data_IF_964130599360
#
_entry.id   IF_964130599360
#
_cell.length_a   1.000
_cell.length_b   1.000
_cell.length_c   1.000
_cell.angle_alpha   90.00
_cell.angle_beta   90.00
_cell.angle_gamma   90.00
#
_symmetry.space_group_name_H-M   'P 1'
#
loop_
_entity.id
_entity.type
_entity.pdbx_description
1 polymer ?
#
# COMPACT_ATOMS: atom_id res chain seq x y z
N UNK A 1 7.92 -70.22 3.88
CA UNK A 1 6.90 -70.72 4.02
C UNK A 1 5.79 -69.06 4.28
N UNK A 2 4.87 -68.71 3.37
CA UNK A 2 3.76 -67.55 2.96
C UNK A 2 2.66 -67.87 4.40
N UNK A 3 3.30 -66.46 5.02
CA UNK A 3 1.54 -66.30 5.34
C UNK A 3 1.69 -64.72 5.00
N UNK A 4 0.78 -64.77 4.06
CA UNK A 4 0.11 -62.72 3.25
C UNK A 4 -0.88 -62.09 4.70
N UNK A 5 -1.08 -61.34 5.12
CA UNK A 5 -2.13 -60.18 5.03
C UNK A 5 -2.43 -59.24 4.64
N UNK A 6 -3.87 -59.36 4.47
CA UNK A 6 -4.63 -58.35 3.15
C UNK A 6 -5.16 -57.54 4.40
N UNK A 7 -5.14 -56.00 3.97
CA UNK A 7 -5.66 -55.61 4.67
C UNK A 7 -6.78 -54.66 3.85
N UNK A 8 -8.14 -54.76 4.19
CA UNK A 8 -9.40 -54.47 3.21
C UNK A 8 -9.97 -52.88 3.48
N UNK A 9 -9.58 -52.72 2.25
CA UNK A 9 -9.89 -50.99 1.87
C UNK A 9 -11.68 -50.88 2.03
N UNK A 10 -12.38 -50.34 3.13
CA UNK A 10 -14.09 -49.98 2.97
C UNK A 10 -13.96 -48.49 1.89
N UNK A 11 -14.49 -48.22 1.19
CA UNK A 11 -15.40 -47.26 0.55
C UNK A 11 -16.34 -47.27 1.16
N UNK A 12 -16.45 -45.54 1.38
CA UNK A 12 -17.47 -44.96 2.56
C UNK A 12 -17.96 -43.86 1.03
N UNK A 13 -18.62 -43.96 0.08
CA UNK A 13 -19.06 -42.98 -0.94
C UNK A 13 -20.14 -42.13 0.29
N UNK A 14 -20.02 -40.83 0.10
CA UNK A 14 -20.64 -39.62 0.83
C UNK A 14 -20.89 -38.94 -0.73
N UNK A 15 -22.59 -38.81 0.20
CA UNK A 15 -23.42 -38.28 -1.46
C UNK A 15 -23.00 -36.56 -1.20
N UNK A 16 -22.31 -35.73 -1.90
CA UNK A 16 -22.04 -34.83 -2.09
C UNK A 16 -23.23 -33.71 -2.86
N UNK A 17 -23.79 -33.29 -1.56
CA UNK A 17 -24.69 -32.03 -1.99
C UNK A 17 -24.04 -31.22 -2.83
N UNK A 18 -24.63 -31.24 -4.19
CA UNK A 18 -24.07 -30.12 -5.22
C UNK A 18 -24.05 -28.61 -4.23
N UNK A 19 -23.12 -28.18 -4.27
CA UNK A 19 -22.99 -26.38 -4.29
C UNK A 19 -23.89 -26.05 -5.13
N UNK A 20 -24.65 -24.87 -5.74
CA UNK A 20 -25.63 -24.31 -6.57
C UNK A 20 -23.60 -23.28 -7.74
N UNK A 21 -23.65 -24.04 -8.67
CA UNK A 21 -22.60 -23.70 -9.65
C UNK A 21 -22.80 -22.25 -10.13
N UNK A 22 -21.04 -21.90 -9.47
CA UNK A 22 -20.90 -20.67 -10.30
C UNK A 22 -20.71 -20.73 -11.28
N UNK A 23 -21.68 -19.67 -12.14
CA UNK A 23 -21.36 -19.25 -13.52
C UNK A 23 -20.21 -18.90 -13.67
N UNK A 24 -19.30 -19.71 -14.03
CA UNK A 24 -18.28 -19.26 -15.09
C UNK A 24 -18.61 -18.39 -16.02
N UNK A 25 -18.65 -16.72 -15.74
CA UNK A 25 -19.02 -16.22 -16.93
C UNK A 25 -17.61 -16.75 -17.90
N UNK A 26 -17.58 -16.76 -19.03
CA UNK A 26 -16.44 -17.63 -20.09
C UNK A 26 -15.55 -16.48 -20.15
N UNK A 27 -14.98 -15.66 -19.64
CA UNK A 27 -14.19 -14.47 -20.04
C UNK A 27 -14.18 -14.71 -21.52
N UNK A 28 -14.76 -13.30 -22.41
CA UNK A 28 -14.68 -13.20 -23.58
C UNK A 28 -13.12 -13.32 -24.40
N UNK A 29 -13.22 -14.16 -25.17
CA UNK A 29 -11.57 -14.72 -25.59
C UNK A 29 -10.96 -13.25 -26.07
N UNK A 30 -10.07 -13.43 -26.36
CA UNK A 30 -8.63 -12.05 -26.97
C UNK A 30 -8.08 -12.69 -27.33
N UNK A 31 -8.85 -12.73 -28.89
CA UNK A 31 -8.38 -13.17 -30.57
C UNK A 31 -6.75 -12.62 -31.04
N UNK A 32 -6.40 -11.20 -30.58
CA UNK A 32 -5.65 -10.54 -30.96
C UNK A 32 -4.21 -10.31 -30.17
N UNK A 33 -3.24 -10.59 -30.87
CA UNK A 33 -1.69 -10.86 -30.09
C UNK A 33 -0.76 -9.61 -30.39
N UNK A 34 -0.58 -8.49 -30.21
CA UNK A 34 0.54 -7.74 -30.44
C UNK A 34 2.07 -8.12 -29.63
N UNK A 35 3.39 -8.69 -30.22
CA UNK A 35 4.50 -9.09 -29.39
C UNK A 35 4.85 -7.51 -29.69
N UNK A 36 5.40 -6.76 -28.78
CA UNK A 36 6.79 -5.77 -28.77
C UNK A 36 7.45 -6.17 -29.18
N UNK A 37 8.85 -5.61 -30.31
CA UNK A 37 9.83 -5.61 -30.90
C UNK A 37 10.86 -5.24 -29.66
N UNK A 38 11.96 -5.84 -28.97
CA UNK A 38 12.86 -4.93 -28.27
C UNK A 38 14.06 -4.47 -28.83
N UNK A 39 14.68 -3.87 -28.48
CA UNK A 39 15.72 -3.33 -28.32
C UNK A 39 16.54 -4.14 -28.27
N UNK A 40 17.19 -5.14 -27.30
CA UNK A 40 17.41 -5.54 -26.29
C UNK A 40 18.08 -4.69 -25.51
N UNK A 41 17.60 -3.50 -24.91
CA UNK A 41 18.42 -2.51 -24.23
C UNK A 41 19.47 -1.89 -24.97
N UNK A 42 19.34 -1.41 -26.22
CA UNK A 42 20.26 -1.20 -26.94
C UNK A 42 19.53 0.43 -27.52
N UNK A 43 18.58 0.57 -27.73
CA UNK A 43 17.65 1.95 -28.04
C UNK A 43 16.37 2.36 -27.11
N UNK A 44 15.72 3.29 -27.73
CA UNK A 44 14.49 3.56 -26.61
C UNK A 44 13.26 2.87 -27.76
N UNK A 45 12.50 1.96 -26.50
CA UNK A 45 11.73 1.23 -27.19
C UNK A 45 10.38 1.57 -26.72
N UNK A 46 10.33 2.96 -26.20
CA UNK A 46 8.83 3.38 -26.07
C UNK A 46 8.03 3.50 -27.34
N UNK A 47 8.33 4.41 -28.58
CA UNK A 47 7.46 4.25 -29.81
C UNK A 47 6.96 2.92 -29.74
N UNK A 48 8.01 1.49 -29.96
CA UNK A 48 6.68 0.61 -29.93
C UNK A 48 6.36 0.32 -28.96
N UNK A 49 6.05 0.07 -27.96
CA UNK A 49 5.36 0.27 -27.12
C UNK A 49 4.34 0.53 -27.19
N UNK A 50 4.22 2.14 -27.42
CA UNK A 50 2.81 2.98 -27.88
C UNK A 50 2.13 2.40 -28.99
N UNK A 51 2.80 1.90 -29.95
CA UNK A 51 2.02 1.25 -30.95
C UNK A 51 1.40 0.23 -31.10
N UNK A 52 2.05 -0.58 -30.27
CA UNK A 52 1.57 -2.19 -29.68
C UNK A 52 0.24 -1.68 -28.71
N UNK A 53 -0.16 -0.54 -27.82
CA UNK A 53 -1.06 -0.25 -27.37
C UNK A 53 -2.11 0.59 -27.84
N UNK A 54 -1.80 0.74 -28.97
CA UNK A 54 -2.98 1.82 -29.88
C UNK A 54 -3.47 0.63 -30.96
N UNK A 55 -2.78 -0.27 -31.02
CA UNK A 55 -3.10 -1.30 -32.31
C UNK A 55 -3.72 -2.48 -31.49
N UNK A 56 -3.58 -2.81 -30.27
CA UNK A 56 -4.37 -3.99 -29.28
C UNK A 56 -4.61 -2.99 -28.20
N UNK A 57 -5.44 -2.11 -28.61
CA UNK A 57 -6.46 -2.06 -27.51
C UNK A 57 -7.73 -1.96 -27.26
N UNK A 58 -8.09 -3.58 -27.95
CA UNK A 58 -9.65 -4.19 -27.70
C UNK A 58 -9.06 -5.54 -27.70
N UNK A 59 -9.85 -6.58 -27.03
CA UNK A 59 -9.45 -7.89 -26.99
C UNK A 59 -8.34 -8.32 -27.71
N UNK A 60 -7.13 -8.19 -26.49
CA UNK A 60 -6.20 -8.35 -27.22
C UNK A 60 -5.22 -8.67 -25.82
N UNK A 61 -3.94 -9.41 -26.49
CA UNK A 61 -2.63 -9.96 -25.46
C UNK A 61 -1.68 -8.89 -25.95
N UNK A 62 -1.10 -8.01 -25.19
CA UNK A 62 0.04 -7.88 -25.67
C UNK A 62 1.04 -7.56 -24.40
N UNK A 63 2.26 -8.09 -25.48
CA UNK A 63 3.40 -9.01 -24.95
C UNK A 63 4.92 -8.27 -24.86
N UNK A 64 5.56 -8.02 -23.68
CA UNK A 64 6.73 -8.20 -23.51
C UNK A 64 7.36 -9.44 -23.53
N UNK A 65 8.13 -9.93 -24.32
CA UNK A 65 8.60 -11.23 -24.50
C UNK A 65 9.40 -11.62 -23.11
N UNK A 66 9.55 -12.70 -22.68
CA UNK A 66 11.08 -13.31 -22.06
C UNK A 66 12.23 -12.85 -22.74
N UNK A 67 13.17 -12.94 -21.37
CA UNK A 67 14.56 -12.86 -21.88
C UNK A 67 14.93 -11.58 -22.92
N UNK A 68 13.74 -10.81 -22.93
CA UNK A 68 14.16 -9.39 -23.50
C UNK A 68 14.01 -8.30 -22.76
N UNK A 69 14.80 -7.35 -23.37
CA UNK A 69 15.37 -6.28 -21.93
C UNK A 69 14.77 -4.47 -22.92
N UNK A 70 13.90 -4.17 -22.45
CA UNK A 70 13.11 -3.11 -22.88
C UNK A 70 13.38 -1.28 -22.64
N UNK A 71 13.75 -0.52 -23.06
CA UNK A 71 14.29 0.49 -22.81
C UNK A 71 12.73 1.29 -22.82
N UNK A 72 11.99 1.83 -21.89
CA UNK A 72 10.99 2.96 -21.89
C UNK A 72 11.57 3.89 -21.32
N UNK A 73 12.00 4.68 -22.02
CA UNK A 73 12.47 6.30 -22.10
C UNK A 73 11.76 7.43 -22.13
N UNK A 74 9.98 6.73 -22.56
CA UNK A 74 9.26 8.04 -22.42
C UNK A 74 8.34 7.36 -21.76
N UNK A 75 7.24 7.89 -20.90
CA UNK A 75 5.96 7.59 -20.41
C UNK A 75 4.56 7.25 -21.33
N UNK A 76 3.94 5.47 -20.85
CA UNK A 76 3.50 5.08 -21.82
C UNK A 76 2.09 5.61 -21.41
N UNK A 77 1.05 5.86 -22.21
CA UNK A 77 -0.18 6.24 -22.00
C UNK A 77 -1.30 5.43 -22.57
N UNK A 78 -2.12 4.62 -21.79
CA UNK A 78 -2.80 3.58 -23.04
C UNK A 78 -4.39 3.45 -21.99
N UNK A 79 -4.81 4.58 -22.65
CA UNK A 79 -6.24 5.08 -21.44
C UNK A 79 -7.23 4.80 -22.13
N UNK A 80 -7.92 3.98 -23.45
CA UNK A 80 -8.47 3.42 -24.02
C UNK A 80 -8.53 1.98 -24.57
N UNK A 81 -7.82 1.12 -23.39
CA UNK A 81 -7.84 -0.64 -23.38
C UNK A 81 -9.30 -1.09 -22.61
N UNK A 82 -9.78 -1.82 -23.31
CA UNK A 82 -10.65 -2.72 -23.19
C UNK A 82 -10.99 -4.36 -23.44
N UNK A 83 -10.93 -4.92 -22.33
CA UNK A 83 -10.62 -6.86 -22.48
C UNK A 83 -9.10 -6.97 -22.94
N UNK A 84 -8.20 -6.29 -21.96
CA UNK A 84 -6.87 -6.54 -22.97
C UNK A 84 -6.07 -7.31 -21.34
N UNK A 85 -4.60 -8.23 -22.10
CA UNK A 85 -4.00 -8.54 -21.11
C UNK A 85 -3.08 -7.89 -21.40
N UNK A 86 -1.85 -7.57 -20.61
CA UNK A 86 -0.63 -7.16 -20.36
C UNK A 86 -0.19 -8.11 -19.92
N UNK A 87 1.07 -8.85 -20.81
CA UNK A 87 2.23 -10.15 -20.31
C UNK A 87 3.55 -9.54 -20.18
N UNK A 88 3.80 -8.65 -19.07
CA UNK A 88 5.39 -8.50 -18.82
C UNK A 88 6.44 -9.74 -18.28
N UNK A 89 6.50 -10.39 -19.86
CA UNK A 89 7.74 -11.67 -18.97
C UNK A 89 9.09 -11.37 -19.24
N UNK A 90 9.45 -10.17 -20.06
CA UNK A 90 10.81 -9.41 -20.26
C UNK A 90 10.92 -8.15 -19.20
N UNK A 91 12.67 -7.77 -19.05
CA UNK A 91 12.42 -6.73 -17.80
C UNK A 91 12.51 -5.13 -18.95
N UNK A 92 11.84 -4.40 -18.20
CA UNK A 92 11.88 -3.02 -19.04
C UNK A 92 12.52 -1.73 -17.67
N UNK A 93 13.04 -0.98 -18.28
CA UNK A 93 14.26 -0.44 -17.74
C UNK A 93 14.09 0.91 -17.91
N UNK A 94 13.61 1.64 -16.85
CA UNK A 94 13.39 3.52 -17.24
C UNK A 94 14.82 4.32 -17.22
N UNK A 95 14.77 5.65 -17.49
CA UNK A 95 15.72 6.39 -17.84
C UNK A 95 16.58 6.22 -16.61
N UNK A 96 17.82 6.01 -16.75
CA UNK A 96 19.01 6.20 -15.24
C UNK A 96 19.39 7.58 -14.96
N UNK A 97 19.22 8.20 -15.69
CA UNK A 97 19.56 9.92 -15.30
C UNK A 97 18.39 10.82 -14.81
N UNK A 98 18.56 11.21 -13.78
CA UNK A 98 17.56 12.25 -13.06
C UNK A 98 17.02 13.42 -13.89
N UNK A 99 18.33 13.87 -14.46
CA UNK A 99 17.58 15.57 -15.48
C UNK A 99 16.76 14.84 -15.98
N UNK A 100 17.18 14.07 -16.66
CA UNK A 100 16.43 13.11 -18.26
C UNK A 100 15.00 12.71 -17.71
N UNK A 101 14.78 12.11 -16.61
CA UNK A 101 13.25 11.70 -15.89
C UNK A 101 12.59 13.42 -15.79
N UNK A 102 13.28 13.91 -14.92
CA UNK A 102 13.04 15.66 -14.52
C UNK A 102 12.35 16.30 -15.71
N UNK A 103 13.36 16.56 -16.21
CA UNK A 103 12.37 17.36 -17.83
C UNK A 103 11.44 16.62 -18.86
N UNK A 104 11.61 15.02 -18.74
CA UNK A 104 10.12 14.74 -19.28
C UNK A 104 8.62 15.34 -18.31
N UNK A 105 9.32 14.88 -16.86
CA UNK A 105 7.73 14.88 -15.92
C UNK A 105 7.58 16.24 -15.61
N UNK A 106 8.74 17.23 -15.95
CA UNK A 106 8.22 18.84 -16.31
C UNK A 106 7.70 19.02 -17.37
N UNK A 107 8.10 18.37 -18.81
CA UNK A 107 7.83 18.80 -19.85
C UNK A 107 6.16 18.30 -20.00
N UNK A 108 5.06 17.64 -19.28
CA UNK A 108 3.97 17.17 -19.47
C UNK A 108 3.14 17.59 -18.45
N UNK A 109 3.68 19.25 -17.85
CA UNK A 109 2.84 19.91 -17.12
C UNK A 109 2.53 19.29 -15.75
N UNK A 110 2.79 18.46 -15.19
CA UNK A 110 2.11 17.81 -14.27
C UNK A 110 2.53 18.68 -12.82
N UNK A 111 1.09 18.81 -12.01
CA UNK A 111 1.68 19.56 -10.93
C UNK A 111 2.44 18.80 -9.81
N UNK A 112 3.46 18.97 -9.10
CA UNK A 112 4.40 18.92 -8.46
C UNK A 112 3.88 17.95 -7.35
N UNK A 113 2.44 18.45 -6.99
CA UNK A 113 1.75 17.50 -5.37
C UNK A 113 0.78 16.52 -5.42
N UNK A 114 -0.34 17.01 -6.65
CA UNK A 114 -1.42 16.84 -6.88
C UNK A 114 -1.53 15.70 -8.31
N UNK A 115 -1.12 15.98 -8.97
CA UNK A 115 -0.94 15.10 -9.98
C UNK A 115 -0.10 14.42 -10.79
N UNK A 116 0.21 13.55 -9.77
CA UNK A 116 1.62 13.12 -10.06
C UNK A 116 1.65 12.20 -11.53
N UNK A 117 2.85 12.55 -12.36
CA UNK A 117 3.02 11.80 -13.88
C UNK A 117 3.25 10.67 -13.13
N UNK A 118 2.22 9.92 -14.10
CA UNK A 118 2.51 8.43 -14.05
C UNK A 118 3.47 7.71 -15.15
N UNK A 119 4.80 6.99 -15.22
CA UNK A 119 5.44 6.35 -16.10
C UNK A 119 4.75 5.43 -17.08
N UNK A 120 3.71 4.84 -16.62
CA UNK A 120 3.23 3.50 -17.70
C UNK A 120 1.58 4.00 -16.62
N UNK A 121 0.30 4.57 -17.94
CA UNK A 121 -1.03 4.89 -17.42
C UNK A 121 -1.81 4.11 -18.50
N UNK A 122 -2.69 2.73 -17.52
CA UNK A 122 -3.25 1.68 -18.09
C UNK A 122 -5.19 2.19 -17.68
N UNK A 123 -5.89 2.45 -18.71
CA UNK A 123 -6.87 2.83 -18.08
C UNK A 123 -7.75 2.06 -19.46
N UNK A 124 -9.38 1.69 -18.65
CA UNK A 124 -10.24 0.81 -19.19
C UNK A 124 -10.70 -0.25 -18.31
N UNK A 125 -12.21 -1.04 -19.11
CA UNK A 125 -12.67 -2.32 -18.66
C UNK A 125 -11.66 -3.34 -18.88
N UNK A 126 -11.85 -4.40 -17.85
CA UNK A 126 -11.01 -5.89 -17.97
C UNK A 126 -9.74 -5.72 -18.29
N UNK A 127 -8.90 -5.08 -17.90
CA UNK A 127 -7.43 -4.95 -17.63
C UNK A 127 -6.76 -6.52 -16.75
N UNK A 128 -6.14 -7.17 -17.52
CA UNK A 128 -4.91 -8.05 -16.74
C UNK A 128 -3.65 -7.52 -16.83
N UNK A 129 -2.80 -7.42 -15.81
CA UNK A 129 -1.64 -7.56 -16.05
C UNK A 129 -1.21 -8.74 -15.64
N UNK A 130 -0.02 -9.17 -16.28
CA UNK A 130 0.26 -10.82 -15.85
C UNK A 130 1.90 -10.52 -15.89
N UNK A 131 2.75 -10.64 -15.23
CA UNK A 131 4.16 -10.28 -14.85
C UNK A 131 4.58 -11.93 -14.99
N UNK A 132 6.07 -12.08 -15.09
CA UNK A 132 6.72 -13.59 -14.80
C UNK A 132 7.07 -14.06 -13.55
N UNK A 133 6.46 -15.33 -13.54
CA UNK A 133 6.58 -15.67 -12.30
C UNK A 133 8.53 -16.15 -11.94
N UNK A 134 9.28 -16.25 -12.96
CA UNK A 134 10.65 -16.30 -12.96
C UNK A 134 11.43 -15.00 -12.51
N UNK A 135 12.27 -15.17 -11.62
CA UNK A 135 12.74 -14.34 -10.82
C UNK A 135 13.63 -13.42 -11.27
N UNK A 136 14.21 -13.36 -12.34
CA UNK A 136 14.90 -12.46 -12.91
C UNK A 136 14.05 -11.92 -14.36
N UNK A 137 12.98 -12.42 -14.15
CA UNK A 137 12.12 -11.78 -15.46
C UNK A 137 11.06 -11.41 -15.05
N UNK A 138 10.31 -10.14 -15.33
CA UNK A 138 9.09 -8.99 -15.56
C UNK A 138 9.19 -8.49 -14.71
N UNK A 139 10.47 -7.68 -14.14
CA UNK A 139 11.01 -6.58 -13.34
C UNK A 139 10.93 -5.30 -14.29
N UNK A 140 10.69 -4.28 -13.43
CA UNK A 140 10.49 -3.12 -13.95
C UNK A 140 11.35 -2.08 -13.38
N UNK A 141 12.99 -2.12 -14.08
CA UNK A 141 13.74 -1.21 -13.29
C UNK A 141 13.87 0.22 -12.89
N UNK A 142 13.35 0.56 -12.17
CA UNK A 142 13.46 2.17 -12.26
C UNK A 142 14.46 3.11 -11.71
N UNK A 143 15.19 2.30 -10.94
CA UNK A 143 17.04 3.14 -10.61
C UNK A 143 16.92 4.25 -9.98
N UNK A 144 15.75 3.74 -9.02
CA UNK A 144 15.34 5.03 -7.84
C UNK A 144 16.75 4.79 -6.84
N UNK A 145 17.47 4.33 -6.86
CA UNK A 145 18.76 4.48 -6.25
C UNK A 145 19.68 5.82 -5.78
N UNK A 146 19.56 6.51 -7.48
CA UNK A 146 20.58 7.94 -7.51
C UNK A 146 19.61 8.67 -7.03
N UNK A 147 18.16 8.58 -7.14
CA UNK A 147 17.44 9.50 -6.42
C UNK A 147 17.07 9.61 -5.44
N UNK A 148 17.41 8.37 -4.44
CA UNK A 148 17.44 8.82 -2.56
C UNK A 148 18.66 9.08 -2.06
N UNK A 149 19.80 8.72 -3.27
CA UNK A 149 21.13 9.63 -2.94
C UNK A 149 21.49 11.27 -3.10
N UNK A 150 20.50 11.41 -3.61
CA UNK A 150 20.28 13.15 -4.49
C UNK A 150 19.34 13.50 -3.50
N UNK A 151 18.59 13.34 -2.66
CA UNK A 151 17.67 13.65 -1.90
C UNK A 151 18.55 14.51 -0.55
N UNK A 152 18.60 15.42 -0.40
CA UNK A 152 19.24 16.63 0.75
C UNK A 152 18.87 16.07 2.33
N UNK A 153 20.24 16.09 2.76
CA UNK A 153 19.80 15.91 4.63
C UNK A 153 18.47 16.81 4.76
N UNK A 154 17.28 16.21 5.53
CA UNK A 154 16.55 16.76 6.07
C UNK A 154 15.10 16.94 4.99
N UNK A 155 15.28 16.29 3.94
CA UNK A 155 14.44 16.26 2.58
C UNK A 155 13.64 15.48 2.49
N UNK A 156 12.72 15.57 1.91
CA UNK A 156 11.55 14.61 1.87
C UNK A 156 11.38 13.89 0.49
N UNK A 157 12.39 14.44 -0.08
CA UNK A 157 12.37 13.99 -1.84
C UNK A 157 13.03 15.06 -2.67
N UNK A 158 13.73 14.72 -3.69
CA UNK A 158 13.51 15.97 -4.90
C UNK A 158 12.55 16.23 -5.74
N UNK A 159 12.20 16.98 -6.60
CA UNK A 159 11.27 17.21 -7.02
C UNK A 159 11.08 16.24 -8.30
N UNK A 160 9.46 16.52 -9.16
CA UNK A 160 9.58 15.43 -10.46
C UNK A 160 9.99 14.25 -10.48
N UNK A 161 9.81 13.48 -8.95
CA UNK A 161 9.62 12.10 -9.13
C UNK A 161 8.47 11.47 -9.75
N UNK A 162 8.32 10.86 -10.53
CA UNK A 162 7.34 10.25 -11.21
C UNK A 162 6.64 9.11 -10.66
N UNK A 163 5.25 9.10 -10.40
CA UNK A 163 4.47 7.82 -9.50
C UNK A 163 4.70 6.91 -10.76
N UNK A 164 5.01 5.03 -10.52
CA UNK A 164 5.19 4.24 -11.79
C UNK A 164 4.44 3.55 -12.61
N UNK A 165 3.28 3.49 -11.78
CA UNK A 165 1.91 2.80 -12.56
C UNK A 165 0.60 3.66 -12.18
N UNK A 166 -0.44 4.06 -13.05
CA UNK A 166 -1.69 4.55 -13.07
C UNK A 166 -2.45 2.93 -13.38
N UNK A 167 -3.44 2.38 -12.35
CA UNK A 167 -3.95 1.45 -13.18
C UNK A 167 -5.67 1.72 -12.61
N UNK A 168 -6.20 1.71 -13.80
CA UNK A 168 -7.67 2.46 -13.60
C UNK A 168 -8.57 1.42 -14.28
N UNK A 169 -9.18 0.20 -13.51
CA UNK A 169 -9.82 -0.72 -14.06
C UNK A 169 -10.87 -0.84 -13.72
N UNK A 170 -11.52 -1.69 -14.52
CA UNK A 170 -13.08 -2.33 -14.09
C UNK A 170 -13.22 -3.96 -14.54
N UNK A 171 -13.16 -4.67 -13.41
CA UNK A 171 -13.24 -6.24 -13.64
C UNK A 171 -11.77 -6.80 -14.06
N UNK A 172 -10.46 -6.35 -13.72
CA UNK A 172 -9.58 -6.51 -13.80
C UNK A 172 -8.48 -7.34 -12.62
N UNK A 173 -7.18 -7.66 -13.22
CA UNK A 173 -6.55 -8.45 -12.20
C UNK A 173 -4.97 -7.41 -12.81
N UNK A 174 -3.96 -8.00 -11.50
CA UNK A 174 -2.36 -7.45 -11.74
C UNK A 174 -1.69 -8.17 -11.16
N UNK A 175 -1.34 -9.39 -11.64
CA UNK A 175 -0.57 -10.79 -10.86
C UNK A 175 0.35 -10.37 -11.59
N UNK A 176 1.67 -11.08 -10.27
CA UNK A 176 3.42 -11.21 -10.91
C UNK A 176 3.78 -9.63 -10.87
N UNK A 177 3.10 -9.06 -10.51
CA UNK A 177 4.20 -7.33 -11.07
C UNK A 177 5.20 -7.24 -10.40
N UNK A 178 6.28 -6.67 -10.70
CA UNK A 178 7.54 -6.99 -10.14
C UNK A 178 8.49 -5.50 -9.91
N UNK A 179 8.50 -4.53 -9.04
CA UNK A 179 9.41 -3.15 -9.21
C UNK A 179 10.65 -3.21 -8.49
N UNK A 180 11.45 -2.73 -8.98
CA UNK A 180 13.24 -2.59 -8.45
C UNK A 180 14.02 -1.39 -8.74
N UNK A 181 14.24 -0.99 -7.48
CA UNK A 181 14.38 0.49 -7.02
C UNK A 181 13.59 1.56 -7.61
N UNK A 182 12.26 1.33 -7.06
CA UNK A 182 11.08 2.50 -7.59
C UNK A 182 12.30 3.79 -7.24
N UNK A 183 11.74 4.91 -8.03
CA UNK A 183 11.90 6.41 -8.06
C UNK A 183 11.02 6.60 -6.52
N UNK A 184 10.04 7.00 -6.75
CA UNK A 184 9.14 7.05 -5.32
C UNK A 184 7.46 5.74 -5.52
N UNK A 185 6.82 5.96 -5.45
CA UNK A 185 4.90 5.60 -5.61
C UNK A 185 5.23 4.41 -7.06
N UNK A 186 5.00 3.22 -6.53
CA UNK A 186 4.55 1.85 -7.52
C UNK A 186 3.33 1.78 -8.54
N UNK A 187 2.13 2.09 -7.34
CA UNK A 187 0.78 1.68 -8.28
C UNK A 187 -0.28 2.23 -7.60
N UNK A 188 -0.84 2.87 -8.27
CA UNK A 188 -1.98 3.85 -7.97
C UNK A 188 -3.04 2.53 -8.23
N UNK A 189 -3.73 2.38 -7.67
CA UNK A 189 -5.17 1.27 -7.82
C UNK A 189 -6.63 2.22 -8.33
N UNK A 190 -7.22 2.34 -9.15
CA UNK A 190 -8.34 2.81 -9.78
C UNK A 190 -9.38 2.44 -9.61
N UNK A 191 -10.57 2.73 -9.66
CA UNK A 191 -12.29 1.35 -10.48
C UNK A 191 -12.47 1.01 -9.76
N UNK A 192 -13.15 -0.61 -10.19
CA UNK A 192 -13.38 -1.03 -9.46
C UNK A 192 -13.60 -3.06 -9.36
N UNK A 193 -13.17 -3.16 -8.41
CA UNK A 193 -13.52 -5.30 -8.87
C UNK A 193 -11.75 -5.24 -9.13
N UNK A 194 -10.90 -5.13 -8.27
CA UNK A 194 -9.63 -5.48 -8.65
C UNK A 194 -8.75 -6.73 -7.93
N UNK A 195 -8.41 -7.22 -8.22
CA UNK A 195 -7.33 -8.19 -7.85
C UNK A 195 -6.27 -8.33 -8.36
N UNK A 196 -5.40 -7.94 -7.25
CA UNK A 196 -3.93 -7.95 -6.78
C UNK A 196 -3.05 -9.46 -6.62
N UNK A 197 -2.29 -10.41 -6.59
CA UNK A 197 -1.44 -11.19 -6.41
C UNK A 197 -0.32 -11.15 -6.81
N UNK A 198 0.88 -12.00 -5.85
CA UNK A 198 2.07 -12.22 -6.03
C UNK A 198 2.97 -11.04 -6.50
N UNK A 199 2.73 -10.02 -6.23
CA UNK A 199 3.36 -8.62 -6.66
C UNK A 199 4.61 -9.00 -5.67
N UNK A 200 5.86 -8.30 -5.67
CA UNK A 200 6.99 -8.05 -5.35
C UNK A 200 7.46 -6.54 -5.69
N UNK A 201 7.99 -6.03 -4.52
CA UNK A 201 8.44 -4.69 -4.58
C UNK A 201 9.56 -4.75 -3.59
N UNK A 202 10.75 -4.16 -4.59
CA UNK A 202 11.70 -4.65 -3.72
C UNK A 202 12.10 -2.72 -3.94
N UNK A 203 12.29 -2.10 -2.53
CA UNK A 203 12.59 -0.86 -2.82
C UNK A 203 14.32 -1.06 -1.76
N UNK A 204 14.57 -1.80 -1.18
CA UNK A 204 15.69 -1.80 0.02
C UNK A 204 16.84 -0.59 -1.12
N UNK A 205 17.85 -0.45 -0.47
CA UNK A 205 18.30 0.63 -0.46
C UNK A 205 19.72 0.34 -0.02
N UNK A 206 21.04 1.36 -0.56
CA UNK A 206 22.46 0.60 -0.25
C UNK A 206 23.24 2.38 0.33
N UNK A 207 22.34 2.99 1.12
CA UNK A 207 22.82 3.82 2.29
C UNK A 207 21.74 4.94 2.33
N UNK A 208 20.95 5.19 1.60
CA UNK A 208 20.10 6.28 1.26
C UNK A 208 18.86 6.02 2.00
N UNK A 209 17.71 6.80 2.66
CA UNK A 209 16.38 6.27 2.57
C UNK A 209 15.70 6.35 1.43
N UNK A 210 14.85 5.09 0.66
CA UNK A 210 14.06 5.00 -0.43
C UNK A 210 12.65 5.77 -0.02
N UNK A 211 12.59 7.44 0.11
CA UNK A 211 11.23 8.25 0.35
C UNK A 211 9.79 7.86 -0.64
N UNK A 212 8.82 7.68 -0.11
CA UNK A 212 7.62 7.71 -0.89
C UNK A 212 7.61 6.79 -1.85
N UNK A 213 7.66 5.44 -1.28
CA UNK A 213 8.34 4.09 -2.10
C UNK A 213 7.01 3.36 -2.13
N UNK A 214 5.83 4.04 -2.05
CA UNK A 214 4.50 3.52 -1.43
C UNK A 214 4.20 2.24 -2.89
N UNK A 215 3.47 0.97 -1.92
CA UNK A 215 3.42 -0.14 -2.21
C UNK A 215 2.19 -0.18 -3.45
N UNK A 216 0.93 0.35 -2.91
CA UNK A 216 -0.80 0.45 -3.44
C UNK A 216 -1.23 1.29 -2.99
N UNK A 217 -1.32 2.74 -4.10
CA UNK A 217 -2.04 3.86 -3.38
C UNK A 217 -3.33 3.42 -4.07
N UNK A 218 -4.80 3.43 -3.01
CA UNK A 218 -5.67 2.71 -3.24
C UNK A 218 -6.72 3.92 -3.16
N UNK A 219 -7.52 4.27 -4.37
CA UNK A 219 -8.65 4.84 -4.47
C UNK A 219 -9.50 4.19 -5.22
N UNK A 220 -10.24 3.11 -5.25
CA UNK A 220 -11.29 2.49 -5.21
C UNK A 220 -11.53 1.21 -5.11
N UNK A 221 -13.08 0.84 -5.24
CA UNK A 221 -13.74 -0.24 -4.62
C UNK A 221 -13.84 -1.69 -5.17
N UNK A 222 -13.97 -2.24 -3.90
CA UNK A 222 -13.71 -4.53 -3.91
C UNK A 222 -12.76 -4.56 -4.65
N UNK A 223 -11.41 -3.91 -3.88
CA UNK A 223 -10.03 -4.44 -4.03
C UNK A 223 -9.50 -5.76 -3.11
N UNK A 224 -8.89 -6.92 -3.41
CA UNK A 224 -8.72 -7.39 -2.73
C UNK A 224 -7.00 -7.85 -3.29
N UNK A 225 -5.99 -7.63 -2.92
CA UNK A 225 -4.68 -7.77 -2.78
C UNK A 225 -4.15 -8.76 -1.93
N UNK A 226 -3.38 -10.06 -2.27
CA UNK A 226 -2.88 -10.84 -1.44
C UNK A 226 -1.58 -11.51 -1.89
N UNK A 227 -1.05 -12.13 -1.07
CA UNK A 227 0.36 -13.30 -1.59
C UNK A 227 1.27 -12.29 -1.78
N UNK A 228 1.50 -11.23 -1.85
CA UNK A 228 2.79 -10.07 -1.69
C UNK A 228 3.50 -9.93 -0.72
N UNK A 229 4.45 -9.48 -1.60
CA UNK A 229 6.06 -9.09 -0.87
C UNK A 229 6.40 -8.14 -1.42
N UNK A 230 6.58 -6.59 -0.20
CA UNK A 230 6.49 -4.94 -0.28
C UNK A 230 7.50 -4.78 1.13
N UNK A 231 8.70 -4.59 0.17
CA UNK A 231 10.13 -4.04 0.83
C UNK A 231 9.90 -2.47 0.25
N UNK A 232 9.74 -1.36 1.45
CA UNK A 232 10.00 -0.20 0.64
C UNK A 232 10.03 0.55 1.91
N UNK A 233 10.49 2.21 2.06
CA UNK A 233 10.77 3.38 2.42
C UNK A 233 9.29 4.42 3.23
N UNK A 234 7.84 3.75 2.51
CA UNK A 234 6.40 4.47 2.82
C UNK A 234 5.87 3.68 3.16
N UNK A 235 4.22 3.71 3.11
CA UNK A 235 2.83 2.48 3.09
C UNK A 235 3.22 1.27 2.23
N UNK A 236 3.05 0.25 2.56
CA UNK A 236 2.94 -0.98 1.72
C UNK A 236 1.42 -0.90 1.56
N UNK A 237 0.62 -0.15 1.36
CA UNK A 237 -1.04 -0.03 1.40
C UNK A 237 -1.46 1.61 2.08
N UNK A 238 -1.43 2.11 1.14
CA UNK A 238 -2.20 3.48 1.32
C UNK A 238 -3.74 3.31 1.09
N UNK A 239 -4.97 3.23 1.93
CA UNK A 239 -6.28 3.04 1.60
C UNK A 239 -6.63 4.76 1.86
N UNK A 240 -7.10 5.40 0.47
CA UNK A 240 -7.89 6.89 0.58
C UNK A 240 -9.37 6.96 0.45
N UNK A 241 -9.19 7.93 0.17
CA UNK A 241 -11.13 9.00 0.39
C UNK A 241 -11.78 8.07 -0.83
N UNK A 242 -13.03 7.87 -0.68
CA UNK A 242 -13.74 6.89 -1.86
C UNK A 242 -13.31 5.01 -1.56
N UNK A 243 -12.61 5.08 -1.12
CA UNK A 243 -12.21 3.38 -1.11
C UNK A 243 -13.09 2.72 -0.19
N UNK A 244 -14.10 1.75 -0.85
CA UNK A 244 -14.93 0.44 -0.07
C UNK A 244 -14.71 -0.74 -0.37
N UNK A 245 -14.90 -1.44 0.32
CA UNK A 245 -14.86 -3.50 0.82
C UNK A 245 -13.21 -3.78 -0.02
N UNK A 246 -12.10 -3.17 0.59
CA UNK A 246 -10.56 -3.61 0.49
C UNK A 246 -10.37 -4.46 0.99
N UNK A 247 -9.61 -5.48 0.53
CA UNK A 247 -8.84 -6.50 1.79
C UNK A 247 -7.70 -6.96 0.82
N UNK A 248 -6.91 -6.88 2.03
CA UNK A 248 -5.33 -7.04 2.23
C UNK A 248 -4.82 -7.96 3.14
N UNK A 249 -4.40 -8.90 2.21
CA UNK A 249 -3.87 -10.40 3.19
C UNK A 249 -2.80 -11.04 2.63
N UNK A 250 -2.01 -11.99 3.54
CA UNK A 250 -1.23 -12.90 3.69
C UNK A 250 -0.03 -12.09 2.52
N UNK A 251 -0.04 -11.38 2.68
CA UNK A 251 0.97 -10.39 2.48
C UNK A 251 2.54 -10.64 3.53
N UNK A 252 3.63 -10.04 3.15
CA UNK A 252 4.57 -9.62 4.28
C UNK A 252 5.43 -8.22 3.51
N UNK A 253 4.79 -7.56 4.30
CA UNK A 253 5.74 -6.01 4.50
C UNK A 253 7.02 -5.99 5.14
N UNK A 254 8.04 -5.17 4.51
CA UNK A 254 9.02 -4.70 5.66
C UNK A 254 10.11 -3.83 5.07
N UNK A 255 11.38 -3.87 5.62
CA UNK A 255 12.81 -3.32 5.52
C UNK A 255 12.37 -2.24 6.32
N UNK A 256 11.74 -0.85 5.80
CA UNK A 256 11.74 0.66 6.10
C UNK A 256 10.11 0.79 6.11
N UNK A 257 9.29 -0.27 6.16
CA UNK A 257 7.68 0.65 5.74
C UNK A 257 7.32 1.12 6.56
N UNK A 258 5.96 1.81 5.77
CA UNK A 258 5.02 2.37 7.24
C UNK A 258 3.73 1.20 7.57
N UNK A 259 3.84 0.43 7.05
CA UNK A 259 2.87 -0.34 7.30
C UNK A 259 1.54 -0.19 6.29
N UNK A 260 0.46 -0.74 7.07
CA UNK A 260 -0.99 -0.67 6.15
C UNK A 260 -1.76 0.40 6.89
N UNK A 261 -1.75 1.34 5.75
CA UNK A 261 -2.65 2.59 6.32
C UNK A 261 -3.77 3.19 5.83
N UNK A 262 -4.72 3.26 6.32
CA UNK A 262 -5.71 4.41 6.07
C UNK A 262 -5.33 5.54 6.14
N UNK A 263 -5.64 6.65 5.38
CA UNK A 263 -5.51 7.39 4.83
C UNK A 263 -4.13 8.55 4.43
N UNK A 264 -3.07 9.58 3.90
CA UNK A 264 -4.28 10.48 5.41
C UNK A 264 -5.83 10.83 4.45
N UNK A 265 -6.77 10.78 5.67
CA UNK A 265 -8.51 11.43 5.58
C UNK A 265 -8.42 12.75 5.90
N UNK A 266 -9.39 13.25 4.55
CA UNK A 266 -9.83 14.58 5.44
C UNK A 266 -9.00 15.58 5.11
N UNK A 267 -7.76 15.53 4.24
CA UNK A 267 -7.14 17.08 4.26
C UNK A 267 -8.01 17.99 3.08
N UNK A 268 -8.81 18.49 2.57
CA UNK A 268 -9.73 18.87 2.14
C UNK A 268 -11.12 18.87 3.01
N UNK A 269 -11.27 20.02 3.20
CA UNK A 269 -12.52 20.69 4.45
C UNK A 269 -14.07 20.53 3.60
N UNK A 270 -13.59 20.70 1.91
CA UNK A 270 -14.96 20.60 0.68
C UNK A 270 -15.33 19.38 0.63
N UNK A 271 -14.13 18.63 0.68
CA UNK A 271 -14.29 16.65 0.70
C UNK A 271 -14.27 16.06 1.57
N UNK A 272 -15.96 15.53 2.06
CA UNK A 272 -15.66 14.83 3.58
C UNK A 272 -14.78 13.33 2.95
N UNK A 273 -13.90 13.03 3.64
CA UNK A 273 -13.56 11.56 3.64
C UNK A 273 -14.61 10.62 3.79
N UNK A 274 -14.94 9.42 2.97
CA UNK A 274 -15.28 8.42 3.15
C UNK A 274 -14.83 7.05 2.96
N UNK A 275 -14.48 6.43 3.69
CA UNK A 275 -13.76 4.85 3.54
C UNK A 275 -14.61 4.06 4.65
N UNK A 276 -15.17 2.72 3.55
CA UNK A 276 -15.25 2.00 4.75
C UNK A 276 -15.36 0.44 4.30
N UNK A 277 -15.46 -0.41 5.13
CA UNK A 277 -15.67 -2.10 4.93
C UNK A 277 -14.02 -2.29 4.63
N UNK A 278 -12.79 -2.21 5.49
CA UNK A 278 -11.76 -2.48 5.18
C UNK A 278 -11.44 -3.70 5.70
N UNK A 279 -10.20 -4.61 5.42
CA UNK A 279 -10.13 -5.73 5.92
C UNK A 279 -8.66 -6.13 5.65
N UNK A 280 -7.43 -5.97 6.90
CA UNK A 280 -6.46 -6.80 6.80
C UNK A 280 -6.41 -7.60 7.53
N UNK A 281 -5.63 -9.06 6.75
CA UNK A 281 -5.71 -10.10 7.64
C UNK A 281 -4.82 -11.11 7.19
N UNK A 282 -4.05 -11.58 8.38
CA UNK A 282 -2.85 -12.69 7.98
C UNK A 282 -1.53 -12.21 7.27
N UNK A 283 -1.25 -10.89 7.69
CA UNK A 283 -0.35 -10.21 7.82
C UNK A 283 1.13 -10.10 8.15
N UNK A 284 2.44 -10.49 7.60
CA UNK A 284 3.09 -10.37 8.68
C UNK A 284 4.24 -8.44 8.27
N UNK A 285 4.44 -8.25 9.18
CA UNK A 285 5.12 -6.67 9.27
C UNK A 285 6.66 -6.87 9.70
N UNK A 286 7.66 -6.23 9.07
CA UNK A 286 9.08 -6.61 9.55
C UNK A 286 9.80 -5.44 9.41
N UNK A 287 10.60 -4.85 10.55
CA UNK A 287 11.37 -3.91 9.89
C UNK A 287 11.14 -2.35 9.83
N UNK A 288 9.35 -2.21 9.97
CA UNK A 288 8.93 -0.91 9.69
C UNK A 288 8.63 0.27 10.82
N UNK A 289 8.22 1.17 10.42
CA UNK A 289 7.78 2.34 11.66
C UNK A 289 6.40 1.51 12.37
N UNK A 290 4.97 1.26 11.09
CA UNK A 290 3.97 0.54 11.66
C UNK A 290 3.26 -0.56 11.28
N UNK A 291 2.76 -1.19 12.31
CA UNK A 291 2.10 -2.46 11.92
C UNK A 291 0.79 -1.99 11.27
N UNK A 292 -0.13 -1.89 11.59
CA UNK A 292 -1.46 -0.62 11.46
C UNK A 292 -1.42 0.64 11.94
N UNK A 293 -1.64 1.41 10.95
CA UNK A 293 -2.03 3.03 10.75
C UNK A 293 -3.45 3.44 10.37
N UNK A 294 -4.10 4.24 11.25
CA UNK A 294 -4.79 5.11 10.37
C UNK A 294 -4.40 6.73 10.80
N UNK A 295 -4.78 7.47 10.04
CA UNK A 295 -3.93 9.15 9.71
C UNK A 295 -5.24 9.77 8.88
N UNK A 296 -5.89 10.48 10.04
CA UNK A 296 -6.22 11.96 9.73
C UNK A 296 -5.67 13.67 9.81
N UNK A 297 -6.05 13.86 8.91
CA UNK A 297 -5.78 15.72 9.26
C UNK A 297 -6.18 16.21 10.18
N UNK A 298 -5.51 16.80 11.18
CA UNK A 298 -5.63 17.59 12.19
C UNK A 298 -7.35 18.48 11.58
N UNK A 299 -8.30 18.45 12.36
CA UNK A 299 -9.48 19.44 11.58
C UNK A 299 -10.22 19.24 10.21
N UNK A 300 -9.88 17.58 10.28
CA UNK A 300 -10.42 16.79 8.79
C UNK A 300 -11.58 16.74 9.01
N UNK A 301 -12.50 16.06 7.81
CA UNK A 301 -14.24 15.48 7.79
C UNK A 301 -14.19 14.86 7.08
N UNK A 302 -15.38 13.96 7.90
CA UNK A 302 -15.68 13.05 7.17
C UNK A 302 -16.40 11.00 7.95
N UNK A 303 -16.21 10.39 7.24
CA UNK A 303 -16.35 8.85 7.89
C UNK A 303 -15.00 8.10 7.66
N UNK A 304 -14.79 6.99 8.63
CA UNK A 304 -13.63 5.89 8.20
C UNK A 304 -14.55 4.90 8.77
N UNK A 305 -15.73 3.55 8.83
CA UNK A 305 -15.86 3.05 9.21
C UNK A 305 -15.80 1.48 8.74
N UNK A 306 -15.98 0.39 9.65
CA UNK A 306 -15.91 -0.98 9.75
C UNK A 306 -14.77 -1.01 9.18
N UNK A 307 -13.27 -1.17 9.93
CA UNK A 307 -11.85 -1.50 9.75
C UNK A 307 -11.22 -2.39 10.52
N UNK A 308 -10.56 -3.48 9.89
CA UNK A 308 -10.34 -4.70 10.89
C UNK A 308 -8.54 -4.85 10.38
N UNK A 309 -7.66 -5.02 11.59
CA UNK A 309 -6.75 -5.75 11.68
C UNK A 309 -6.75 -7.14 12.24
N UNK A 310 -6.66 -8.09 11.63
CA UNK A 310 -6.54 -9.33 12.24
C UNK A 310 -5.51 -10.48 11.83
N UNK A 311 -5.09 -11.09 13.28
CA UNK A 311 -3.84 -11.83 12.59
C UNK A 311 -2.48 -11.43 12.14
N UNK A 312 -2.05 -10.04 12.80
CA UNK A 312 -0.74 -9.67 12.14
C UNK A 312 -0.02 -10.13 13.17
N UNK A 313 1.11 -10.33 12.64
CA UNK A 313 2.38 -10.82 12.89
C UNK A 313 3.46 -9.12 12.72
N UNK A 314 4.13 -8.66 13.81
CA UNK A 314 4.64 -7.52 14.06
C UNK A 314 6.26 -7.95 13.99
N UNK A 315 7.46 -7.78 13.56
CA UNK A 315 8.81 -8.19 14.26
C UNK A 315 9.92 -6.70 14.34
N UNK A 316 10.18 -6.36 15.12
CA UNK A 316 10.77 -5.02 15.20
C UNK A 316 10.23 -4.01 14.40
N UNK A 317 9.13 -3.70 15.01
CA UNK A 317 8.23 -2.69 14.16
C UNK A 317 7.93 -1.67 15.39
N UNK A 318 8.08 -0.14 15.14
CA UNK A 318 8.15 0.85 15.79
C UNK A 318 6.51 0.89 16.54
N UNK A 319 5.72 1.49 16.06
CA UNK A 319 4.55 1.22 16.74
C UNK A 319 3.44 0.25 15.82
N UNK A 320 3.47 -0.61 16.58
CA UNK A 320 2.12 -1.78 16.17
C UNK A 320 1.10 -1.27 15.76
N UNK A 321 0.49 -0.75 16.44
CA UNK A 321 -1.01 -0.19 16.24
C UNK A 321 -1.16 1.56 16.39
N UNK A 322 -1.36 1.70 15.39
CA UNK A 322 -1.43 3.65 15.59
C UNK A 322 -2.42 4.25 15.21
N UNK A 323 -2.57 5.05 15.70
CA UNK A 323 -4.20 6.08 15.36
C UNK A 323 -3.63 7.45 16.01
N UNK A 324 -3.50 8.13 14.74
CA UNK A 324 -3.59 9.73 14.80
C UNK A 324 -4.60 10.38 14.06
N UNK A 325 -5.34 11.54 14.73
CA UNK A 325 -6.28 12.71 14.03
C UNK A 325 -5.70 13.75 14.05
N UNK A 326 -4.90 13.79 14.28
CA UNK A 326 -3.51 15.48 14.87
C UNK A 326 -2.50 15.40 13.11
N UNK A 327 -2.86 14.43 12.42
CA UNK A 327 -1.75 14.00 11.15
C UNK A 327 -1.77 16.28 10.32
N UNK A 328 -0.30 16.24 10.26
CA UNK A 328 0.00 17.55 9.50
C UNK A 328 1.00 17.32 7.98
N UNK A 329 1.08 17.79 7.74
CA UNK A 329 2.13 17.64 6.10
C UNK A 329 3.72 17.76 7.44
N UNK A 330 4.16 16.27 6.53
CA UNK A 330 5.52 16.33 7.66
C UNK A 330 6.50 17.00 6.71
N UNK A 331 6.61 17.57 5.50
CA UNK A 331 7.86 18.28 5.05
C UNK A 331 7.24 19.82 4.63
N UNK A 332 6.58 20.27 5.57
CA UNK A 332 5.90 22.01 5.66
C UNK A 332 5.45 22.18 7.14
N UNK A 333 5.98 23.43 7.21
CA UNK A 333 5.37 24.41 8.42
C UNK A 333 3.99 24.66 7.59
N UNK A 334 3.11 24.37 6.86
CA UNK A 334 1.69 24.61 6.26
C UNK A 334 1.18 22.92 6.59
N UNK A 335 0.08 23.53 6.99
CA UNK A 335 -1.05 22.22 8.03
C UNK A 335 -1.68 21.98 6.34
N UNK A 336 -1.66 22.12 5.22
CA UNK A 336 -2.15 21.70 3.91
C UNK A 336 -1.91 22.04 2.77
N UNK A 337 -2.02 21.23 1.29
CA UNK A 337 -1.69 22.24 0.39
C UNK A 337 -2.47 22.20 -0.65
N UNK A 338 -4.25 22.48 0.23
CA UNK A 338 -5.72 22.52 -0.47
C UNK A 338 -5.39 24.32 -1.12
N UNK A 339 -6.29 24.42 -2.04
CA UNK A 339 -6.47 25.69 -2.60
C UNK A 339 -7.52 26.74 -1.76
N UNK A 340 -6.65 26.83 -0.26
CA UNK A 340 -7.43 27.95 0.83
C UNK A 340 -7.02 27.72 1.52
N UNK A 341 -6.42 28.81 2.05
CA UNK A 341 -5.58 29.77 3.60
C UNK A 341 -5.54 28.83 4.35
N UNK A 342 -4.17 28.68 4.88
CA UNK A 342 -3.94 27.85 6.32
C UNK A 342 -3.46 28.29 7.28
N UNK A 343 -4.55 28.39 8.65
CA UNK A 343 -3.77 29.06 9.82
C UNK A 343 -4.96 28.89 10.71
N UNK A 344 -5.11 28.15 11.82
CA UNK A 344 -6.44 27.61 12.65
C UNK A 344 -7.42 26.84 12.46
N UNK A 345 -6.80 25.77 11.62
CA UNK A 345 -8.49 24.75 11.79
C UNK A 345 -8.97 25.00 13.49
N UNK A 346 -10.36 25.16 13.25
CA UNK A 346 -10.75 24.54 14.50
C UNK A 346 -10.12 22.77 15.13
N UNK A 347 -9.78 22.75 16.01
CA UNK A 347 -9.29 21.30 16.49
C UNK A 347 -10.76 20.73 17.16
N UNK A 348 -11.95 21.01 16.63
CA UNK A 348 -13.26 20.43 17.07
C UNK A 348 -13.52 19.63 15.76
N UNK A 349 -13.05 19.27 14.91
CA UNK A 349 -13.59 18.70 13.76
C UNK A 349 -12.60 17.09 13.49
N UNK A 350 -12.91 16.22 13.06
CA UNK A 350 -12.31 15.25 12.33
C UNK A 350 -12.96 14.27 11.67
N UNK A 351 -12.40 13.25 11.09
CA UNK A 351 -12.76 12.28 10.37
C UNK A 351 -13.21 10.86 11.78
N UNK A 352 -14.62 11.09 11.52
CA UNK A 352 -15.08 10.00 12.30
C UNK A 352 -14.97 8.48 12.41
N UNK A 353 -14.38 7.64 13.32
CA UNK A 353 -13.80 6.46 13.26
C UNK A 353 -14.86 5.66 14.12
N UNK A 354 -15.76 4.93 13.22
CA UNK A 354 -16.49 3.79 13.66
C UNK A 354 -16.79 2.26 13.54
N UNK A 355 -16.18 1.67 14.70
CA UNK A 355 -16.43 -0.32 14.40
C UNK A 355 -14.90 -0.43 14.02
N UNK A 356 -14.07 -0.15 14.70
CA UNK A 356 -12.71 -0.38 14.16
C UNK A 356 -12.03 -1.82 15.27
N UNK A 357 -11.56 -2.82 14.40
CA UNK A 357 -11.72 -4.26 15.36
C UNK A 357 -9.85 -4.24 15.03
N UNK A 358 -8.86 -4.44 16.02
CA UNK A 358 -7.90 -5.22 16.18
C UNK A 358 -7.81 -7.01 17.25
N UNK A 359 -7.21 -7.35 16.29
CA UNK A 359 -7.65 -8.61 16.84
C UNK A 359 -6.18 -9.54 16.64
N UNK A 360 -5.99 -10.39 17.12
CA UNK A 360 -4.61 -11.17 16.84
C UNK A 360 -3.09 -10.84 16.65
N UNK A 361 -2.95 -9.72 17.52
CA UNK A 361 -1.83 -9.21 17.26
C UNK A 361 -0.65 -9.99 18.08
N UNK A 362 0.53 -10.22 17.36
CA UNK A 362 1.71 -10.81 18.09
C UNK A 362 2.85 -10.41 17.42
N UNK A 363 3.82 -10.16 18.34
CA UNK A 363 5.58 -10.12 18.42
C UNK A 363 6.05 -8.59 18.97
N UNK A 364 6.88 -8.01 18.35
CA UNK A 364 7.74 -7.05 19.18
C UNK A 364 7.70 -5.55 18.90
N UNK A 365 8.22 -5.01 20.20
CA UNK A 365 8.16 -3.36 19.39
C UNK A 365 9.25 -2.91 19.19
N UNK A 366 9.99 -2.71 18.12
CA UNK A 366 11.15 -1.63 18.03
C UNK A 366 12.01 -0.74 19.11
N UNK A 367 12.10 -1.12 20.35
CA UNK A 367 12.91 -0.26 21.21
C UNK A 367 14.06 0.15 21.33
N UNK A 368 14.65 -0.64 20.44
CA UNK A 368 16.47 -0.34 20.62
C UNK A 368 16.72 0.84 19.59
N UNK A 369 16.46 0.48 18.19
CA UNK A 369 16.20 1.70 17.04
C UNK A 369 14.97 1.86 16.78
N UNK A 370 13.91 3.00 17.61
CA UNK A 370 12.37 3.24 17.17
C UNK A 370 12.78 3.92 15.82
N UNK A 371 11.85 3.76 14.50
CA UNK A 371 11.29 4.79 14.06
C UNK A 371 12.30 3.95 12.25
N UNK A 372 12.64 4.88 11.44
CA UNK A 372 12.93 4.48 9.79
C UNK A 372 14.34 5.75 9.56
N UNK A 373 14.99 5.60 8.75
CA UNK A 373 15.35 6.63 7.93
C UNK A 373 14.65 7.71 7.03
N UNK A 374 13.33 7.79 7.32
CA UNK A 374 12.08 8.94 7.23
C UNK A 374 12.30 10.87 7.95
N UNK A 375 13.16 10.09 8.90
CA UNK A 375 13.02 11.17 10.22
C UNK A 375 13.79 12.55 9.56
N UNK A 376 13.34 13.61 9.43
CA UNK A 376 13.76 15.04 9.27
C UNK A 376 13.63 16.04 10.02
N UNK A 377 13.09 15.60 11.16
CA UNK A 377 12.71 16.52 12.09
C UNK A 377 13.11 16.59 13.46
N UNK A 378 13.13 17.41 14.57
CA UNK A 378 13.91 17.06 15.67
C UNK A 378 12.83 17.67 16.67
N UNK A 379 11.91 16.95 17.21
CA UNK A 379 11.67 15.49 17.26
C UNK A 379 11.35 14.55 15.73
N UNK A 380 11.28 13.47 15.85
CA UNK A 380 11.02 12.99 14.80
C UNK A 380 9.46 13.26 14.54
N UNK A 381 9.17 13.31 12.87
CA UNK A 381 8.05 13.82 12.88
C UNK A 381 6.64 12.76 13.27
N UNK A 382 7.44 11.44 13.61
CA UNK A 382 6.37 10.14 14.20
C UNK A 382 6.07 10.15 15.84
N UNK A 383 6.99 10.83 16.50
CA UNK A 383 7.16 11.09 17.63
C UNK A 383 6.69 12.65 18.26
N UNK A 384 6.44 13.41 17.00
CA UNK A 384 5.71 14.58 17.61
C UNK A 384 4.05 14.66 17.44
N UNK A 385 3.93 15.86 18.89
CA UNK A 385 2.33 15.94 19.37
C UNK A 385 2.30 14.22 20.92
N UNK A 386 3.65 13.38 20.25
CA UNK A 386 3.24 12.14 21.53
C UNK A 386 4.35 12.43 22.99
N UNK A 387 3.81 12.94 23.93
CA UNK A 387 4.60 12.83 25.19
C UNK A 387 5.17 11.70 25.59
N UNK A 388 6.95 11.85 25.97
CA UNK A 388 7.62 10.85 26.64
C UNK A 388 7.58 9.66 26.00
N UNK A 389 7.58 9.60 24.70
CA UNK A 389 7.27 7.96 24.06
C UNK A 389 8.94 7.13 24.62
N UNK A 390 8.64 5.68 24.71
CA UNK A 390 9.72 4.89 25.36
C UNK A 390 9.99 3.93 24.23
N UNK A 391 9.14 3.87 22.78
CA UNK A 391 9.26 2.88 22.37
C UNK A 391 9.09 1.65 22.54
N UNK A 392 7.90 1.70 23.48
CA UNK A 392 7.35 0.40 24.27
C UNK A 392 5.85 0.60 24.21
N UNK A 393 5.61 0.97 23.45
CA UNK A 393 3.92 1.67 22.82
C UNK A 393 3.78 0.31 22.08
N UNK A 394 2.90 -0.46 22.55
CA UNK A 394 2.01 -1.66 21.93
C UNK A 394 0.70 -0.70 20.99
N UNK A 395 0.33 0.23 21.86
CA UNK A 395 -0.96 0.26 21.38
C UNK A 395 -1.00 2.18 21.57
N UNK A 396 -1.00 2.99 20.42
CA UNK A 396 -1.32 4.35 20.15
C UNK A 396 -2.99 4.52 19.56
N UNK A 397 -3.23 5.53 20.45
CA UNK A 397 -4.67 6.08 19.96
C UNK A 397 -4.93 6.77 20.24
N UNK A 398 -4.79 7.85 19.28
CA UNK A 398 -4.93 9.47 19.48
C UNK A 398 -6.46 9.91 19.04
N UNK A 399 -7.56 9.83 19.44
CA UNK A 399 -9.01 10.41 18.73
C UNK A 399 -8.96 11.93 19.22
N UNK A 400 -8.94 12.46 18.36
CA UNK A 400 -9.15 14.23 18.72
C UNK A 400 -10.59 14.71 19.60
N UNK A 401 -11.23 14.16 19.03
CA UNK A 401 -12.44 14.86 20.22
C UNK A 401 -12.81 13.23 21.37
N UNK A 402 -13.91 13.47 22.07
CA UNK A 402 -14.37 12.36 22.65
C UNK A 402 -15.58 11.94 22.30
N UNK A 403 -15.50 11.98 20.80
CA UNK A 403 -16.85 11.35 20.15
C UNK A 403 -16.22 10.98 18.70
N UNK A 404 -14.81 11.00 18.37
CA UNK A 404 -14.55 10.84 16.95
C UNK A 404 -14.16 9.63 16.69
N UNK A 405 -14.21 8.78 18.06
CA UNK A 405 -13.92 7.31 18.00
C UNK A 405 -14.52 6.88 19.00
N UNK A 406 -15.28 5.52 17.63
CA UNK A 406 -16.71 4.81 18.33
C UNK A 406 -16.19 3.32 18.14
N UNK A 407 -16.97 2.53 19.13
CA UNK A 407 -17.29 0.81 18.41
C UNK A 407 -15.83 0.29 18.56
N UNK A 408 -14.90 1.02 18.79
CA UNK A 408 -13.87 0.36 19.13
C UNK A 408 -13.48 -1.28 19.89
N UNK A 409 -12.52 -2.17 19.28
CA UNK A 409 -12.15 -3.45 19.66
C UNK A 409 -11.11 -3.84 19.59
N UNK A 410 -10.29 -3.93 20.95
CA UNK A 410 -8.95 -5.07 20.29
C UNK A 410 -9.21 -6.03 21.42
N UNK A 411 -8.27 -7.11 21.02
CA UNK A 411 -8.48 -8.69 21.63
C UNK A 411 -7.29 -9.68 21.18
N UNK A 412 -6.64 -10.28 21.46
CA UNK A 412 -5.79 -10.95 21.78
C UNK A 412 -4.36 -10.01 21.03
N UNK A 413 -3.92 -9.11 21.86
CA UNK A 413 -2.96 -8.35 21.73
C UNK A 413 -1.73 -8.76 22.59
N UNK A 414 -0.41 -9.40 21.92
CA UNK A 414 0.02 -10.21 22.73
C UNK A 414 1.65 -9.46 22.05
N UNK A 415 1.89 -8.24 22.08
CA UNK A 415 3.17 -6.96 21.88
C UNK A 415 3.88 -6.97 22.96
N UNK A 416 5.10 -7.35 22.61
CA UNK A 416 6.45 -7.39 23.65
C UNK A 416 7.38 -6.57 23.60
N UNK A 417 7.73 -5.73 23.95
CA UNK A 417 8.90 -4.60 23.66
C UNK A 417 10.40 -5.26 23.49
N UNK A 418 10.85 -5.09 22.62
CA UNK A 418 12.33 -5.76 22.89
C UNK A 418 13.30 -5.29 23.55
N UNK A 419 12.84 -4.37 24.77
CA UNK A 419 13.23 -4.07 26.11
C UNK A 419 12.90 -5.11 27.14
N UNK A 420 12.11 -6.12 26.45
CA UNK A 420 11.30 -6.46 27.81
C UNK A 420 10.71 -5.99 28.95
N UNK A 421 10.77 -4.72 28.70
CA UNK A 421 10.04 -3.99 29.60
C UNK A 421 8.59 -3.89 29.56
N UNK A 422 7.44 -3.84 30.55
CA UNK A 422 6.29 -3.85 29.77
C UNK A 422 5.49 -3.09 28.84
N UNK A 423 4.43 -3.65 27.44
CA UNK A 423 4.33 -2.76 26.80
C UNK A 423 3.28 -1.21 27.67
N UNK A 424 3.78 -0.62 26.70
CA UNK A 424 2.85 0.53 27.26
C UNK A 424 1.65 0.76 25.89
N UNK A 425 0.84 1.63 26.60
CA UNK A 425 -0.44 2.28 25.53
C UNK A 425 -0.49 3.71 25.94
N UNK A 426 -0.46 4.76 24.78
CA UNK A 426 -1.15 6.05 25.00
C UNK A 426 -2.48 6.32 24.19
N UNK A 427 -3.41 6.58 25.42
CA UNK A 427 -4.95 6.43 24.53
C UNK A 427 -5.13 8.05 25.24
N UNK A 428 -6.00 9.07 23.78
CA UNK A 428 -6.52 9.99 24.45
C UNK A 428 -8.10 10.02 23.90
N UNK A 429 -9.16 10.50 24.37
CA UNK A 429 -10.20 10.50 24.24
C UNK A 429 -11.08 9.24 23.62
N UNK A 430 -10.62 8.39 23.23
CA UNK A 430 -11.32 7.33 23.31
C UNK A 430 -12.02 6.58 24.88
N UNK A 431 -12.93 7.12 24.82
CA UNK A 431 -14.18 7.46 26.09
C UNK A 431 -14.93 5.71 26.19
N UNK A 432 -14.80 5.56 27.60
CA UNK A 432 -15.53 4.19 27.11
C UNK A 432 -17.07 3.68 27.45
N UNK A 433 -17.68 4.99 27.01
CA UNK A 433 -18.65 5.42 26.76
C UNK A 433 -19.28 5.11 25.52
N UNK A 434 -18.60 5.24 24.48
CA UNK A 434 -18.18 4.80 23.16
C UNK A 434 -17.24 4.07 22.53
N UNK A 435 -16.64 3.47 23.86
CA UNK A 435 -16.05 2.15 23.26
C UNK A 435 -15.77 1.10 24.09
N UNK A 436 -17.51 0.89 24.92
CA UNK A 436 -17.04 -0.26 26.08
C UNK A 436 -16.46 -1.79 25.72
N UNK A 437 -16.29 -2.07 24.96
CA UNK A 437 -15.25 -3.22 24.08
C UNK A 437 -14.23 -2.90 23.81
N UNK A 438 -13.85 -1.87 24.22
CA UNK A 438 -11.87 -1.49 23.60
C UNK A 438 -11.34 -2.09 24.00
N UNK A 439 -11.40 -3.28 25.08
CA UNK A 439 -10.41 -4.68 25.62
C UNK A 439 -8.93 -3.92 26.39
N UNK A 440 -9.63 -2.60 26.96
CA UNK A 440 -8.53 -2.47 27.76
C UNK A 440 -8.72 -0.85 28.38
N UNK A 441 -8.25 -0.76 29.62
CA UNK A 441 -8.92 1.60 30.15
C UNK A 441 -7.74 1.95 29.36
N UNK A 442 -8.72 2.88 28.72
CA UNK A 442 -8.15 4.19 28.03
C UNK A 442 -7.63 5.04 28.80
N UNK A 443 -6.01 4.60 29.02
CA UNK A 443 -4.95 5.32 29.76
C UNK A 443 -3.65 5.06 29.67
N UNK A 444 -2.33 6.73 29.53
CA UNK A 444 -1.34 6.48 29.37
C UNK A 444 -0.81 5.52 30.24
N UNK A 445 0.22 4.15 30.19
CA UNK A 445 0.83 4.05 31.40
C UNK A 445 1.44 2.19 30.41
N UNK A 446 1.20 1.34 31.59
CA UNK A 446 1.37 0.28 31.33
C UNK A 446 0.01 -0.58 30.27
N UNK A 447 0.43 -1.04 28.81
CA UNK A 447 -0.87 -1.66 28.25
C UNK A 447 -1.26 -2.88 29.30
N UNK A 448 -2.53 -3.27 29.54
CA UNK A 448 -3.51 -4.53 30.13
C UNK A 448 -4.37 -4.85 29.42
N UNK A 449 -4.15 -5.61 28.53
CA UNK A 449 -5.59 -6.25 27.97
C UNK A 449 -6.43 -6.82 28.57
N UNK A 450 -7.63 -6.74 28.79
CA UNK A 450 -8.55 -7.49 29.30
C UNK A 450 -8.76 -9.47 29.15
#
# INVERSE_FOLDING_TARGET
MLVTRAVVWTVLSSLALGAPGSIKRSSPGRPHRCVIPSSNGTADDSPAVQRAFAKCSSDSVIVFQESADYNIFTPISATNLSNVEIQVNGNLHLPQNITTVQRIVNGTGGDLYSNGQYWFEFKGPRIDYTGSSKVNNGWINSYGQAWWDANPVNGTGIDYRPHLISFHTTDGSFNYFKSRKPIAWNVQLQGDNITVAHAFIDAESTGSFPFNTDGFDVTATNVRISDSVIYNGDDAIAVQSGSHNVVFERNTIGYQSHGMSIGSLGEDQADFANVSNIHFEDVTVIDAVYGSRFKSWSGGQGIAKNITWKNIRVYNVTFPIFVTQSYTNQGSSQTQLGNGVTSGRPNNASVMMENFVWSDFTGTVNTWRPGDGSCVTDPCWYDDGLPNLKHTEAVIIECNTNSSCKDFTLSNIAIIPQSMSPPTVVCMNATAELNPNLGFSCRNGTFLPY
#
